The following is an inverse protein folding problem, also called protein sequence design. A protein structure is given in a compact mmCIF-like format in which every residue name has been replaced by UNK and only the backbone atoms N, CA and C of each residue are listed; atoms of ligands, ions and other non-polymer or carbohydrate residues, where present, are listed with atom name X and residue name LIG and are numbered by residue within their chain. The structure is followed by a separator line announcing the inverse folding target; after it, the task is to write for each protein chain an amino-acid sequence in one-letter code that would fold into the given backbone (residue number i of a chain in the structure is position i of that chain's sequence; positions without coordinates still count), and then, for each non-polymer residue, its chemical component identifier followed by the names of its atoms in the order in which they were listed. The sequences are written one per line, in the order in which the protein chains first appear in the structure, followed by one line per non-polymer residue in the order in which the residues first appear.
data_IF_545976631787
#
_entry.id   IF_545976631787
#
_cell.length_a   1.000
_cell.length_b   1.000
_cell.length_c   1.000
_cell.angle_alpha   90.00
_cell.angle_beta   90.00
_cell.angle_gamma   90.00
#
_symmetry.space_group_name_H-M   'P 1'
#
loop_
_entity.id
_entity.type
_entity.pdbx_description
1 polymer ?
#
# COMPACT_ATOMS: atom_id res chain seq x y z
N UNK A 1 47.60 -39.42 -83.52
CA UNK A 1 46.53 -40.41 -83.15
C UNK A 1 46.10 -39.92 -81.84
N UNK A 2 44.62 -39.49 -81.30
CA UNK A 2 44.03 -40.98 -81.06
C UNK A 2 43.76 -40.29 -79.59
N UNK A 3 42.79 -39.93 -78.27
CA UNK A 3 41.26 -39.93 -78.47
C UNK A 3 40.86 -39.17 -77.66
N UNK A 4 39.48 -38.25 -78.00
CA UNK A 4 38.73 -37.80 -76.82
C UNK A 4 37.92 -38.80 -75.75
N UNK A 5 37.86 -38.41 -74.30
CA UNK A 5 36.67 -38.59 -73.86
C UNK A 5 36.69 -37.48 -72.85
N UNK A 6 34.96 -36.85 -73.19
CA UNK A 6 34.33 -36.03 -72.30
C UNK A 6 33.49 -36.75 -70.64
N UNK A 7 33.55 -36.06 -70.27
CA UNK A 7 33.19 -35.71 -68.98
C UNK A 7 33.02 -34.72 -68.15
N UNK A 8 31.73 -34.01 -68.96
CA UNK A 8 31.01 -33.21 -68.10
C UNK A 8 30.02 -33.87 -67.20
N UNK A 9 30.07 -34.00 -65.69
CA UNK A 9 29.46 -34.41 -64.91
C UNK A 9 29.68 -33.50 -63.30
N UNK A 10 30.76 -33.03 -63.15
CA UNK A 10 30.88 -33.16 -61.91
C UNK A 10 30.94 -31.64 -60.91
N UNK A 11 30.93 -30.67 -62.00
CA UNK A 11 30.62 -29.33 -61.29
C UNK A 11 29.01 -28.89 -61.02
N UNK A 12 28.89 -29.19 -60.77
CA UNK A 12 26.90 -29.31 -60.55
C UNK A 12 26.69 -29.55 -58.79
N UNK A 13 27.54 -30.39 -58.51
CA UNK A 13 27.03 -30.48 -56.93
C UNK A 13 27.43 -30.71 -55.61
N UNK A 14 28.58 -29.54 -56.20
CA UNK A 14 29.75 -28.71 -54.50
C UNK A 14 28.92 -27.25 -54.27
N UNK A 15 27.86 -26.91 -55.50
CA UNK A 15 27.56 -25.79 -55.29
C UNK A 15 26.07 -26.00 -54.21
N UNK A 16 25.41 -26.88 -54.19
CA UNK A 16 24.32 -27.69 -53.67
C UNK A 16 24.22 -27.82 -51.71
N UNK A 17 25.28 -28.46 -51.48
CA UNK A 17 25.77 -28.55 -50.63
C UNK A 17 26.43 -27.85 -49.22
N UNK A 18 27.05 -26.39 -49.89
CA UNK A 18 27.48 -25.16 -49.37
C UNK A 18 26.22 -24.51 -49.30
N UNK A 19 25.12 -24.54 -49.81
CA UNK A 19 23.76 -23.18 -49.59
C UNK A 19 23.17 -24.44 -48.48
N UNK A 20 22.94 -25.88 -48.78
CA UNK A 20 22.42 -26.80 -47.49
C UNK A 20 22.50 -26.25 -46.19
N UNK A 21 24.16 -26.66 -46.40
CA UNK A 21 24.65 -25.96 -44.85
C UNK A 21 24.26 -24.74 -44.40
N UNK A 22 24.38 -23.63 -45.05
CA UNK A 22 24.13 -22.00 -44.93
C UNK A 22 22.81 -21.98 -44.55
N UNK A 23 21.48 -22.33 -44.73
CA UNK A 23 20.44 -22.03 -44.78
C UNK A 23 19.88 -23.36 -43.74
N UNK A 24 20.91 -24.38 -42.87
CA UNK A 24 20.28 -25.13 -42.05
C UNK A 24 21.29 -23.90 -40.89
N UNK A 25 22.50 -23.70 -41.03
CA UNK A 25 23.05 -22.65 -39.64
C UNK A 25 22.16 -21.07 -39.51
N UNK A 26 21.39 -20.90 -40.68
CA UNK A 26 20.80 -19.46 -40.62
C UNK A 26 19.12 -19.88 -39.89
N UNK A 27 18.77 -20.87 -40.16
CA UNK A 27 17.98 -21.74 -39.66
C UNK A 27 17.79 -21.97 -38.05
N UNK A 28 18.72 -22.42 -37.90
CA UNK A 28 19.45 -22.59 -36.52
C UNK A 28 19.35 -21.46 -35.47
N UNK A 29 19.76 -20.04 -36.26
CA UNK A 29 20.17 -19.15 -35.42
C UNK A 29 18.73 -18.47 -35.08
N UNK A 30 17.82 -18.33 -36.73
CA UNK A 30 16.46 -17.74 -36.47
C UNK A 30 16.18 -18.73 -35.52
N UNK A 31 15.85 -19.58 -35.11
CA UNK A 31 15.37 -20.40 -34.33
C UNK A 31 15.93 -20.26 -33.10
N UNK A 32 17.18 -19.90 -32.46
CA UNK A 32 17.36 -19.34 -31.57
C UNK A 32 17.57 -18.05 -30.80
N UNK A 33 17.40 -17.00 -32.18
CA UNK A 33 16.98 -16.06 -32.08
C UNK A 33 15.27 -15.82 -31.27
N UNK A 34 14.51 -16.85 -32.09
CA UNK A 34 12.66 -17.12 -31.93
C UNK A 34 12.67 -17.22 -30.14
N UNK A 35 13.41 -18.38 -30.02
CA UNK A 35 13.29 -18.98 -28.79
C UNK A 35 13.95 -17.97 -27.62
N UNK A 36 15.18 -17.67 -28.16
CA UNK A 36 15.11 -16.31 -27.16
C UNK A 36 14.13 -15.39 -26.95
N UNK A 37 13.59 -14.85 -28.09
CA UNK A 37 12.75 -13.74 -27.81
C UNK A 37 11.15 -14.39 -27.04
N UNK A 38 10.86 -15.42 -27.55
CA UNK A 38 9.93 -16.25 -26.86
C UNK A 38 10.21 -16.56 -25.14
N UNK A 39 11.34 -16.61 -24.85
CA UNK A 39 12.18 -16.90 -23.10
C UNK A 39 11.94 -15.37 -22.78
N UNK A 40 12.32 -14.68 -23.33
CA UNK A 40 12.66 -13.06 -23.13
C UNK A 40 10.76 -12.69 -22.92
N UNK A 41 10.00 -12.71 -23.51
CA UNK A 41 8.62 -12.64 -23.57
C UNK A 41 7.79 -13.25 -22.40
N UNK A 42 8.36 -14.96 -22.54
CA UNK A 42 7.82 -15.68 -21.10
C UNK A 42 8.50 -15.24 -19.86
N UNK A 43 9.56 -14.50 -20.06
CA UNK A 43 9.81 -14.08 -18.98
C UNK A 43 9.03 -12.50 -18.56
N UNK A 44 8.88 -11.82 -19.28
CA UNK A 44 8.29 -10.36 -19.25
C UNK A 44 6.65 -10.91 -18.89
N UNK A 45 5.88 -11.90 -19.69
CA UNK A 45 4.59 -12.62 -19.15
C UNK A 45 4.75 -13.22 -18.07
N UNK A 46 5.86 -14.09 -17.13
CA UNK A 46 5.64 -14.24 -16.50
C UNK A 46 5.65 -13.12 -14.83
N UNK A 47 5.60 -12.17 -15.36
CA UNK A 47 6.33 -11.25 -14.04
C UNK A 47 5.23 -9.83 -13.78
N UNK A 48 3.77 -10.12 -14.13
CA UNK A 48 3.06 -9.54 -13.62
C UNK A 48 3.40 -9.27 -11.73
N UNK A 49 4.85 -9.61 -11.21
CA UNK A 49 4.84 -9.24 -9.92
C UNK A 49 4.73 -8.20 -9.77
N UNK A 50 3.65 -8.35 -8.01
CA UNK A 50 3.38 -6.33 -7.97
C UNK A 50 4.81 -5.85 -7.91
N UNK A 51 4.54 -4.45 -8.21
CA UNK A 51 5.16 -3.57 -7.76
C UNK A 51 5.65 -3.39 -6.50
N UNK A 52 4.54 -3.10 -5.65
CA UNK A 52 4.64 -3.09 -4.04
C UNK A 52 5.24 -4.17 -3.77
N UNK A 53 6.51 -4.09 -3.21
CA UNK A 53 7.26 -5.21 -2.56
C UNK A 53 6.85 -5.78 -1.53
N UNK A 54 6.62 -7.25 -0.94
CA UNK A 54 6.12 -7.77 -0.27
C UNK A 54 6.46 -7.21 1.33
N UNK A 55 7.80 -6.76 1.39
CA UNK A 55 8.11 -6.28 2.79
C UNK A 55 7.06 -5.30 3.37
N UNK A 56 7.15 -4.07 1.81
CA UNK A 56 6.23 -3.15 2.29
C UNK A 56 4.66 -3.79 2.40
N UNK A 57 4.00 -4.45 1.85
CA UNK A 57 2.79 -5.20 2.53
C UNK A 57 2.75 -5.62 3.47
N UNK A 58 3.67 -6.35 4.25
CA UNK A 58 3.92 -7.18 5.37
C UNK A 58 4.00 -6.02 6.48
N UNK A 59 4.45 -4.77 6.14
CA UNK A 59 4.72 -3.69 7.08
C UNK A 59 3.13 -3.21 7.51
N UNK A 60 2.53 -2.94 6.56
CA UNK A 60 0.97 -2.33 6.05
C UNK A 60 0.19 -3.18 6.85
N UNK A 61 0.12 -4.20 6.62
CA UNK A 61 0.03 -6.06 7.63
C UNK A 61 -0.02 -5.17 8.72
N UNK A 62 0.97 -5.65 9.29
CA UNK A 62 2.13 -5.51 10.78
C UNK A 62 1.27 -3.90 11.39
N UNK A 63 1.22 -3.21 10.83
CA UNK A 63 0.58 -1.60 11.48
C UNK A 63 -0.34 -1.74 11.72
N UNK A 64 -1.79 -2.40 10.82
CA UNK A 64 -3.06 -2.27 10.67
C UNK A 64 -3.58 -3.43 12.21
N UNK A 65 -2.79 -4.23 12.03
CA UNK A 65 -3.15 -5.57 12.89
C UNK A 65 -2.39 -4.95 14.61
N UNK A 66 -1.83 -3.84 14.72
CA UNK A 66 -1.39 -3.73 15.33
C UNK A 66 -2.40 -3.26 16.37
N UNK A 67 -3.43 -2.44 16.30
CA UNK A 67 -4.89 -2.39 17.03
C UNK A 67 -5.69 -2.08 15.99
N UNK A 68 -7.09 -2.81 16.64
CA UNK A 68 -8.22 -2.83 15.58
C UNK A 68 -8.95 -1.27 15.99
N UNK A 69 -8.32 -0.36 16.65
CA UNK A 69 -8.92 1.18 16.63
C UNK A 69 -7.71 2.32 16.01
N UNK A 70 -7.55 3.17 15.20
CA UNK A 70 -6.70 3.82 14.49
C UNK A 70 -7.30 5.34 14.54
N UNK A 71 -6.81 5.60 16.05
CA UNK A 71 -7.00 7.30 16.19
C UNK A 71 -6.65 7.88 15.19
N UNK A 72 -7.34 9.29 14.72
CA UNK A 72 -7.25 9.49 13.87
C UNK A 72 -6.69 11.25 14.49
N UNK A 73 -5.61 11.70 14.78
CA UNK A 73 -5.48 13.12 15.88
C UNK A 73 -4.79 14.05 14.71
N UNK A 74 -5.73 15.31 15.30
CA UNK A 74 -5.44 16.45 14.72
C UNK A 74 -4.70 17.52 15.93
N UNK A 75 -3.74 17.67 15.89
CA UNK A 75 -2.85 18.58 16.90
C UNK A 75 -3.15 20.36 16.52
N UNK A 76 -3.40 20.77 17.55
CA UNK A 76 -3.65 22.02 17.76
C UNK A 76 -2.79 22.74 18.26
N UNK A 77 -2.29 22.62 19.14
CA UNK A 77 -1.23 22.89 20.00
C UNK A 77 -0.01 21.76 19.97
N UNK A 78 1.06 22.70 20.02
CA UNK A 78 2.42 21.07 20.18
C UNK A 78 2.87 20.52 21.33
N UNK A 79 2.59 21.63 22.55
CA UNK A 79 2.35 20.82 23.68
C UNK A 79 1.64 19.82 24.34
N UNK A 80 0.55 19.90 23.65
CA UNK A 80 -0.60 18.65 23.53
C UNK A 80 -0.10 17.27 23.23
N UNK A 81 0.92 16.94 22.02
CA UNK A 81 1.42 15.70 21.12
C UNK A 81 1.86 14.91 22.14
N UNK A 82 2.74 14.66 23.02
CA UNK A 82 2.95 13.50 23.71
C UNK A 82 2.07 13.42 25.32
N UNK A 83 1.53 14.17 25.74
CA UNK A 83 0.79 13.82 26.72
C UNK A 83 -0.81 12.99 26.09
N UNK A 84 -1.22 13.43 24.90
CA UNK A 84 -2.27 12.86 24.08
C UNK A 84 -2.03 11.72 23.92
N UNK A 85 -0.68 11.16 22.94
CA UNK A 85 0.19 9.95 22.71
C UNK A 85 0.08 8.91 24.00
N UNK A 86 0.35 9.25 24.89
CA UNK A 86 0.59 8.86 26.40
C UNK A 86 -1.02 8.68 26.38
N UNK A 87 -1.52 9.15 26.63
CA UNK A 87 -3.54 8.62 27.35
C UNK A 87 -3.72 7.33 26.31
N UNK A 88 -3.71 8.31 25.05
CA UNK A 88 -3.82 7.13 24.00
C UNK A 88 -3.43 5.51 24.44
N UNK A 89 -2.03 5.63 24.21
CA UNK A 89 -1.28 4.17 24.85
C UNK A 89 -1.67 3.78 25.93
N UNK A 90 -1.83 4.06 27.33
CA UNK A 90 -2.11 3.85 28.05
C UNK A 90 -3.93 3.52 28.16
N UNK A 91 -4.51 3.65 27.10
CA UNK A 91 -6.06 3.22 27.04
C UNK A 91 -5.63 1.89 25.92
N UNK A 92 -4.30 1.94 25.51
CA UNK A 92 -4.46 0.28 24.91
C UNK A 92 -4.61 0.47 23.39
N UNK A 93 -3.91 1.59 22.89
CA UNK A 93 -3.85 1.85 21.44
C UNK A 93 -2.41 1.77 21.46
N UNK A 94 -1.88 1.07 20.30
CA UNK A 94 -0.85 0.96 19.20
C UNK A 94 -0.56 1.46 18.42
N UNK A 95 -1.32 2.24 17.42
CA UNK A 95 -1.17 3.38 16.34
C UNK A 95 -1.60 4.83 16.35
N UNK A 96 -0.77 5.62 15.81
CA UNK A 96 -1.35 6.66 15.69
C UNK A 96 -1.36 7.57 14.36
N UNK A 97 -2.37 7.61 13.68
CA UNK A 97 -2.23 8.73 12.59
C UNK A 97 -2.44 10.15 12.93
N UNK A 98 -1.20 10.54 13.00
CA UNK A 98 -1.14 12.10 13.23
C UNK A 98 -1.43 12.78 11.46
N UNK A 99 -2.94 13.90 11.91
CA UNK A 99 -2.94 14.50 10.79
C UNK A 99 -1.74 15.92 10.09
N UNK A 100 -1.64 15.83 9.26
CA UNK A 100 -1.03 17.11 8.63
C UNK A 100 -2.23 18.21 8.00
N UNK A 101 -3.02 18.23 9.02
CA UNK A 101 -4.18 19.39 8.88
C UNK A 101 -3.74 20.88 9.42
N UNK A 102 -2.99 20.84 10.24
CA UNK A 102 -2.00 21.67 10.73
C UNK A 102 -0.56 21.87 10.81
N UNK A 103 0.08 22.91 11.19
CA UNK A 103 1.38 22.92 10.97
C UNK A 103 2.18 22.02 11.86
N UNK A 104 1.24 21.87 12.75
CA UNK A 104 2.15 21.04 14.55
C UNK A 104 2.45 19.83 14.11
N UNK A 105 1.88 19.15 12.83
CA UNK A 105 1.44 17.89 12.61
C UNK A 105 3.22 16.96 12.63
N UNK A 106 3.99 17.47 11.41
CA UNK A 106 5.54 17.06 11.62
C UNK A 106 5.78 17.17 12.97
N UNK A 107 5.81 18.53 13.65
CA UNK A 107 6.53 18.22 14.96
C UNK A 107 6.05 17.50 15.92
N UNK A 108 4.75 17.10 15.98
CA UNK A 108 4.22 16.12 16.96
C UNK A 108 4.58 14.82 16.36
N UNK A 109 5.01 14.54 15.15
CA UNK A 109 5.32 13.32 14.68
C UNK A 109 6.51 13.16 15.24
N UNK A 110 7.96 14.01 15.31
CA UNK A 110 9.24 13.66 16.04
C UNK A 110 8.60 13.75 17.08
N UNK A 111 7.99 14.42 18.15
CA UNK A 111 8.11 14.18 19.35
C UNK A 111 7.45 12.81 19.51
N UNK A 112 6.69 12.51 19.19
CA UNK A 112 5.58 10.91 19.53
C UNK A 112 6.76 10.03 19.48
N UNK A 113 7.70 10.29 18.03
CA UNK A 113 8.71 8.77 18.06
C UNK A 113 9.50 8.83 18.73
N UNK A 114 9.89 10.32 19.66
CA UNK A 114 10.88 9.94 20.87
C UNK A 114 10.23 9.60 22.03
N UNK A 115 9.21 10.10 22.18
CA UNK A 115 8.26 9.34 23.46
C UNK A 115 7.86 7.81 23.69
N UNK A 116 7.71 7.53 22.62
CA UNK A 116 7.03 6.39 21.85
C UNK A 116 7.34 5.62 21.12
N UNK A 117 8.95 4.86 21.26
CA UNK A 117 9.50 4.04 20.52
C UNK A 117 8.95 2.95 20.03
N UNK A 118 7.65 2.45 20.85
CA UNK A 118 7.36 0.68 20.88
C UNK A 118 5.65 1.06 20.22
N UNK A 119 5.49 2.20 19.70
CA UNK A 119 4.01 2.57 19.06
C UNK A 119 4.65 3.15 17.59
N UNK A 120 3.36 2.76 16.86
CA UNK A 120 3.47 3.00 15.61
C UNK A 120 2.87 4.78 15.45
N UNK A 121 3.93 5.21 15.01
CA UNK A 121 3.69 6.71 14.59
C UNK A 121 3.82 7.11 13.14
N UNK A 122 2.54 7.36 12.56
CA UNK A 122 2.61 7.51 11.37
C UNK A 122 1.57 8.74 10.88
N UNK A 123 2.15 9.88 9.49
CA UNK A 123 1.41 10.49 9.13
C UNK A 123 -0.06 10.51 8.40
N UNK A 124 -1.12 10.86 8.52
CA UNK A 124 -2.22 11.13 8.24
C UNK A 124 -2.72 12.20 7.17
N UNK A 125 -3.68 12.38 6.51
CA UNK A 125 -4.39 13.38 5.44
C UNK A 125 -2.57 13.96 4.39
N UNK A 126 -1.87 12.95 3.97
CA UNK A 126 -1.32 13.63 3.04
C UNK A 126 -1.78 13.30 1.74
N UNK A 127 -1.58 14.21 1.08
CA UNK A 127 -2.09 14.52 0.11
C UNK A 127 -1.11 14.62 -1.58
N UNK A 128 0.07 15.08 -1.13
CA UNK A 128 1.00 15.25 -2.08
C UNK A 128 2.68 14.22 -1.79
N UNK A 129 3.37 14.18 -3.05
CA UNK A 129 4.47 13.27 -2.23
C UNK A 129 5.51 14.31 -1.85
N UNK A 130 5.52 15.69 -2.13
CA UNK A 130 6.23 16.65 -0.92
C UNK A 130 6.08 16.80 0.79
N UNK A 131 4.90 16.02 1.23
CA UNK A 131 3.94 16.21 1.87
C UNK A 131 4.67 14.71 2.88
N UNK A 132 4.55 13.92 1.58
CA UNK A 132 5.46 12.40 2.35
C UNK A 132 6.71 12.21 2.42
N UNK A 133 7.57 12.79 1.70
CA UNK A 133 8.91 13.26 2.21
C UNK A 133 8.88 13.93 3.40
N UNK A 134 8.52 15.20 3.75
CA UNK A 134 8.61 15.60 4.91
C UNK A 134 7.98 14.91 6.46
N UNK A 135 6.86 13.98 6.06
CA UNK A 135 6.15 12.81 6.73
C UNK A 135 7.51 11.96 7.26
N UNK A 136 8.46 11.21 6.21
CA UNK A 136 9.44 10.06 6.20
C UNK A 136 10.49 11.44 6.85
N UNK A 137 11.17 12.30 7.01
CA UNK A 137 12.14 12.75 7.44
C UNK A 137 11.38 13.63 8.94
N UNK A 138 10.24 13.93 9.26
CA UNK A 138 9.87 13.57 10.56
C UNK A 138 9.93 12.13 11.53
N UNK A 139 10.33 11.09 10.49
CA UNK A 139 10.25 9.95 11.16
C UNK A 139 9.10 9.42 11.26
N UNK A 140 8.03 9.54 10.31
CA UNK A 140 6.89 8.94 10.54
C UNK A 140 7.00 7.47 9.23
N UNK A 141 6.72 6.43 10.28
CA UNK A 141 6.61 4.88 10.13
C UNK A 141 5.75 4.69 9.03
N UNK A 142 4.88 5.20 8.87
CA UNK A 142 3.66 5.15 7.88
C UNK A 142 3.27 6.11 7.34
N UNK A 143 2.43 5.94 6.31
CA UNK A 143 1.55 7.18 5.84
C UNK A 143 0.12 6.91 5.45
N UNK A 144 -0.58 7.61 5.54
CA UNK A 144 -2.05 7.79 5.24
C UNK A 144 -2.82 8.41 4.10
N UNK A 145 -3.17 8.35 2.96
CA UNK A 145 -3.66 9.37 2.44
C UNK A 145 -5.37 9.65 2.33
N UNK A 146 -5.90 10.26 2.22
CA UNK A 146 -7.58 10.48 2.05
C UNK A 146 -7.89 10.19 0.54
N UNK A 147 -7.45 9.77 -0.51
CA UNK A 147 -7.31 9.59 -1.61
C UNK A 147 -6.20 8.77 -2.15
N UNK A 148 -6.20 8.47 -3.41
CA UNK A 148 -5.33 7.88 -4.24
C UNK A 148 -5.10 8.98 -5.28
N UNK A 149 -3.80 9.22 -5.54
CA UNK A 149 -3.36 9.52 -7.38
C UNK A 149 -2.05 8.79 -7.78
N UNK A 150 -2.01 8.23 -9.02
CA UNK A 150 -0.99 8.03 -9.88
C UNK A 150 0.45 8.35 -8.93
N UNK A 151 0.63 9.48 -8.52
CA UNK A 151 1.92 10.04 -7.89
C UNK A 151 2.02 9.94 -6.70
N UNK A 152 1.22 9.48 -6.06
CA UNK A 152 1.33 8.78 -4.26
C UNK A 152 1.19 7.66 -4.36
N UNK A 153 0.58 6.81 -5.36
CA UNK A 153 1.13 5.24 -5.44
C UNK A 153 2.44 4.63 -5.89
N UNK A 154 2.48 5.65 -6.98
CA UNK A 154 3.93 5.14 -7.15
C UNK A 154 5.50 5.75 -6.33
N UNK A 155 5.23 6.37 -5.94
CA UNK A 155 6.12 6.91 -4.47
C UNK A 155 6.38 6.48 -3.53
N UNK A 156 4.80 5.80 -3.00
CA UNK A 156 4.97 4.52 -1.74
C UNK A 156 5.34 3.21 -2.43
N UNK A 157 5.98 3.00 -3.95
CA UNK A 157 6.47 1.37 -4.04
C UNK A 157 7.42 1.78 -3.40
N UNK A 158 8.49 2.50 -3.01
CA UNK A 158 9.95 2.61 -3.11
C UNK A 158 10.11 3.38 -1.69
N UNK A 159 8.92 3.92 -0.89
CA UNK A 159 8.93 4.73 0.39
C UNK A 159 9.75 4.10 1.68
N UNK A 160 10.20 4.91 2.16
CA UNK A 160 10.54 4.42 3.69
C UNK A 160 9.40 3.99 5.01
N UNK A 161 8.50 5.19 4.52
CA UNK A 161 7.23 4.19 5.33
C UNK A 161 6.02 4.06 4.23
N UNK A 162 5.65 3.08 4.83
CA UNK A 162 5.02 2.52 3.62
C UNK A 162 3.12 3.30 3.69
N UNK A 163 2.84 2.87 2.84
CA UNK A 163 1.26 3.84 2.32
C UNK A 163 0.28 3.17 2.08
N UNK A 164 -0.64 3.50 3.33
CA UNK A 164 -2.45 3.31 3.37
C UNK A 164 -3.06 4.14 2.31
N UNK A 165 -3.28 3.31 1.21
CA UNK A 165 -3.53 4.61 0.21
C UNK A 165 -5.31 4.74 0.35
N UNK A 166 -5.86 5.96 0.38
CA UNK A 166 -7.30 5.94 0.64
C UNK A 166 -8.44 5.94 -0.23
N UNK A 167 -9.36 5.47 -0.25
CA UNK A 167 -9.88 5.46 -1.78
C UNK A 167 -12.01 5.56 -1.62
N UNK A 168 -12.69 5.99 -1.86
CA UNK A 168 -14.02 6.07 -2.07
C UNK A 168 -14.27 4.90 -3.10
N UNK A 169 -14.02 4.31 -4.16
CA UNK A 169 -14.86 3.58 -5.32
C UNK A 169 -13.77 2.42 -5.77
N UNK A 170 -14.62 1.81 -6.22
CA UNK A 170 -13.52 0.78 -6.76
C UNK A 170 -12.58 0.49 -8.12
N UNK A 171 -12.96 1.97 -9.04
CA UNK A 171 -11.76 2.33 -9.80
C UNK A 171 -10.93 3.03 -9.54
N UNK A 172 -10.69 3.43 -8.19
CA UNK A 172 -9.76 4.59 -7.61
C UNK A 172 -8.99 3.04 -6.84
N UNK A 173 -9.56 1.73 -6.29
CA UNK A 173 -8.76 0.69 -5.54
C UNK A 173 -8.25 -0.21 -6.23
N UNK A 174 -8.98 -0.26 -7.68
CA UNK A 174 -8.01 -0.67 -9.02
C UNK A 174 -6.83 -0.14 -9.23
N UNK A 175 -6.50 1.03 -9.31
CA UNK A 175 -5.29 1.70 -9.55
C UNK A 175 -4.41 1.25 -8.74
N UNK A 176 -4.46 1.21 -7.49
CA UNK A 176 -3.66 0.81 -6.31
C UNK A 176 -3.60 -0.84 -6.69
N UNK A 177 -5.03 -1.24 -6.98
CA UNK A 177 -4.02 -2.93 -6.98
C UNK A 177 -3.33 -3.46 -8.33
N UNK A 178 -4.04 -2.90 -9.21
CA UNK A 178 -2.81 -2.98 -10.33
C UNK A 178 -1.50 -3.08 -10.39
N UNK A 179 -0.89 -1.80 -9.12
CA UNK A 179 0.42 -2.13 -8.72
C UNK A 179 0.92 -2.93 -7.13
N UNK A 180 -0.33 -3.54 -7.03
CA UNK A 180 0.09 -4.84 -5.77
C UNK A 180 -0.23 -4.65 -4.77
N UNK A 181 -0.95 -3.07 -4.16
CA UNK A 181 -1.69 -2.62 -2.87
C UNK A 181 -2.92 -3.21 -2.75
N UNK A 182 -3.34 -4.07 -1.12
CA UNK A 182 -3.98 -5.05 -0.91
C UNK A 182 -4.77 -4.78 0.16
N UNK A 183 -4.31 -3.39 1.12
CA UNK A 183 -4.81 -3.02 2.00
C UNK A 183 -5.16 -1.43 1.81
N UNK A 184 -6.44 -0.92 1.70
CA UNK A 184 -7.14 0.59 1.55
C UNK A 184 -7.70 1.01 2.86
N UNK A 185 -7.69 2.24 2.60
CA UNK A 185 -8.55 3.27 3.56
C UNK A 185 -9.93 3.46 2.84
N UNK A 186 -10.63 3.14 3.37
CA UNK A 186 -12.38 3.66 2.61
C UNK A 186 -12.34 4.68 3.20
N UNK A 187 -12.41 5.95 2.96
CA UNK A 187 -12.50 7.26 2.95
C UNK A 187 -13.76 7.90 2.08
N UNK A 188 -14.52 9.22 2.78
CA UNK A 188 -15.09 8.94 4.21
C UNK A 188 -16.48 8.13 4.35
N UNK A 189 -16.25 6.72 4.85
CA UNK A 189 -16.43 5.67 5.18
C UNK A 189 -18.10 5.65 4.76
N UNK A 190 -18.78 6.25 5.77
CA UNK A 190 -20.17 6.30 5.91
C UNK A 190 -20.96 6.91 4.92
N UNK A 191 -20.37 8.11 4.32
CA UNK A 191 -21.00 8.45 3.07
C UNK A 191 -20.59 8.14 2.06
N UNK A 192 -19.93 7.28 1.77
CA UNK A 192 -19.20 6.08 0.60
C UNK A 192 -19.77 4.75 0.34
N UNK A 193 -21.14 4.57 1.52
CA UNK A 193 -22.03 3.40 1.92
C UNK A 193 -21.54 3.07 2.72
N UNK A 194 -20.48 3.01 3.45
CA UNK A 194 -20.15 2.29 4.75
C UNK A 194 -20.27 0.36 4.62
N UNK A 195 -20.69 -0.02 5.57
CA UNK A 195 -20.30 -1.51 5.53
C UNK A 195 -20.96 -1.96 4.49
N UNK A 196 -22.20 -1.45 3.77
CA UNK A 196 -22.64 -2.14 2.57
C UNK A 196 -21.59 -2.08 1.16
N UNK A 197 -20.93 -1.22 1.12
CA UNK A 197 -19.71 -0.46 0.32
C UNK A 197 -18.62 -1.80 0.46
N UNK A 198 -18.23 -1.95 1.80
CA UNK A 198 -16.97 -3.49 1.95
C UNK A 198 -17.93 -4.12 1.82
N UNK A 199 -18.86 -4.39 2.16
CA UNK A 199 -19.77 -5.66 1.63
C UNK A 199 -19.87 -6.27 -0.36
N UNK A 200 -19.86 -4.92 -0.42
CA UNK A 200 -20.00 -5.38 -2.07
C UNK A 200 -18.74 -5.62 -2.36
N UNK A 201 -17.26 -4.99 -2.32
CA UNK A 201 -15.98 -4.58 -2.66
C UNK A 201 -15.10 -6.11 -2.31
N UNK A 202 -16.03 -6.71 -0.96
CA UNK A 202 -15.14 -8.14 -1.35
C UNK A 202 -15.48 -9.22 -2.44
N UNK A 203 -16.41 -8.81 -3.22
CA UNK A 203 -17.03 -10.21 -4.01
C UNK A 203 -15.72 -9.94 -5.32
N UNK A 204 -15.80 -8.83 -5.68
CA UNK A 204 -14.50 -9.04 -6.80
C UNK A 204 -13.10 -8.83 -6.50
N UNK A 205 -12.79 -8.58 -5.20
CA UNK A 205 -11.63 -8.19 -4.65
C UNK A 205 -11.82 -8.62 -3.20
N UNK A 206 -11.50 -10.06 -3.48
CA UNK A 206 -11.46 -10.99 -1.55
C UNK A 206 -10.08 -11.12 -1.02
N UNK A 207 -9.01 -10.76 -1.44
CA UNK A 207 -7.73 -10.32 -1.38
C UNK A 207 -7.84 -9.16 -0.84
N UNK A 208 -8.97 -8.21 -0.69
CA UNK A 208 -8.68 -6.87 -0.51
C UNK A 208 -8.75 -6.58 1.43
N UNK A 209 -8.19 -5.62 2.38
CA UNK A 209 -8.81 -5.41 3.56
C UNK A 209 -8.69 -3.99 3.55
N UNK A 210 -9.48 -4.00 4.72
CA UNK A 210 -9.76 -2.13 4.45
C UNK A 210 -9.69 -1.47 5.83
N UNK A 211 -9.30 -0.60 6.25
CA UNK A 211 -8.87 0.61 7.38
C UNK A 211 -10.35 1.57 6.59
N UNK A 212 -11.75 1.48 7.02
CA UNK A 212 -13.04 2.41 6.86
C UNK A 212 -12.43 3.86 7.81
N UNK A 213 -12.81 4.82 7.87
CA UNK A 213 -12.09 5.95 8.25
C UNK A 213 -13.20 7.36 7.65
N UNK A 214 -14.15 8.03 8.77
CA UNK A 214 -14.74 8.77 8.62
C UNK A 214 -16.22 8.42 8.94
N UNK A 215 -16.88 9.41 9.96
CA UNK A 215 -18.47 8.96 9.99
C UNK A 215 -18.56 8.16 11.32
N UNK A 216 -17.57 6.82 11.66
CA UNK A 216 -17.39 6.06 12.17
C UNK A 216 -17.38 6.53 13.91
N UNK A 217 -18.03 5.95 14.73
CA UNK A 217 -18.45 6.23 16.23
C UNK A 217 -18.37 4.95 16.97
N UNK A 218 -18.04 5.05 18.22
CA UNK A 218 -17.68 4.51 18.92
C UNK A 218 -18.80 2.97 19.02
N UNK A 219 -20.00 3.38 18.99
CA UNK A 219 -21.42 2.68 18.80
C UNK A 219 -21.20 1.74 17.66
N UNK A 220 -20.45 2.19 15.86
CA UNK A 220 -20.96 1.66 15.00
C UNK A 220 -19.39 0.99 15.04
N UNK A 221 -18.44 1.25 15.16
CA UNK A 221 -17.25 0.74 15.05
C UNK A 221 -17.06 -1.08 15.17
N UNK A 222 -17.98 -1.44 16.22
CA UNK A 222 -18.37 -3.22 15.72
C UNK A 222 -18.80 -3.64 14.76
N UNK A 223 -19.81 -2.99 14.02
CA UNK A 223 -20.45 -3.44 12.87
C UNK A 223 -19.46 -3.57 11.34
N UNK A 224 -19.03 -2.57 11.50
CA UNK A 224 -17.23 -2.53 10.79
C UNK A 224 -17.01 -3.72 10.70
N UNK A 225 -15.75 -3.80 11.86
CA UNK A 225 -14.91 -4.60 12.63
C UNK A 225 -15.35 -6.15 12.35
N UNK A 226 -16.78 -6.62 12.38
CA UNK A 226 -17.55 -7.79 12.14
C UNK A 226 -17.32 -8.18 10.74
N UNK A 227 -16.73 -7.17 9.63
CA UNK A 227 -16.65 -7.67 8.59
C UNK A 227 -14.92 -8.49 8.09
N UNK A 228 -15.35 -9.60 7.60
CA UNK A 228 -13.44 -10.63 7.45
C UNK A 228 -12.75 -9.58 6.61
N UNK A 229 -13.24 -8.59 5.73
CA UNK A 229 -12.55 -7.89 5.06
C UNK A 229 -11.83 -6.58 5.39
N UNK A 230 -11.99 -6.12 6.98
CA UNK A 230 -12.21 -5.07 7.54
C UNK A 230 -11.06 -5.74 9.02
N UNK A 231 -9.60 -4.83 9.10
CA UNK A 231 -8.47 -5.03 10.28
C UNK A 231 -8.70 -4.28 11.14
N UNK A 232 -9.27 -2.86 10.93
CA UNK A 232 -9.15 -1.63 11.91
C UNK A 232 -9.94 -0.50 11.26
N UNK A 233 -10.69 0.20 12.37
CA UNK A 233 -11.56 1.40 11.89
C UNK A 233 -10.47 2.80 12.56
N UNK A 234 -10.53 3.25 11.76
CA UNK A 234 -10.03 4.97 11.55
C UNK A 234 -11.16 5.76 12.38
N UNK A 235 -11.06 6.76 13.68
CA UNK A 235 -12.01 7.72 13.91
C UNK A 235 -11.32 8.71 14.78
N UNK A 236 -11.96 9.57 14.74
CA UNK A 236 -11.77 10.96 15.74
C UNK A 236 -12.56 11.18 16.76
N UNK A 237 -13.59 10.09 17.12
CA UNK A 237 -14.44 9.77 18.50
C UNK A 237 -12.57 9.71 19.99
N UNK A 238 -11.52 9.09 19.25
CA UNK A 238 -10.82 8.38 20.29
C UNK A 238 -10.07 9.78 20.66
N UNK A 239 -10.44 10.77 20.30
CA UNK A 239 -9.68 12.05 20.31
C UNK A 239 -10.16 13.22 20.81
N UNK A 240 -11.51 13.14 21.15
CA UNK A 240 -12.58 14.32 21.45
C UNK A 240 -11.64 15.73 21.49
N UNK A 241 -12.00 16.41 20.55
CA UNK A 241 -11.38 18.19 20.71
C UNK A 241 -11.62 18.81 22.21
N UNK A 242 -12.89 18.35 22.92
CA UNK A 242 -13.40 19.36 24.04
C UNK A 242 -12.18 18.71 24.88
N UNK A 243 -12.27 17.38 24.86
CA UNK A 243 -11.32 16.67 26.64
C UNK A 243 -9.52 17.15 25.95
N UNK A 244 -9.07 17.04 24.68
CA UNK A 244 -7.86 17.18 24.45
C UNK A 244 -7.65 18.87 24.85
N UNK A 245 -8.93 19.49 24.38
CA UNK A 245 -8.31 20.96 24.86
C UNK A 245 -8.58 21.63 26.31
N UNK A 246 -9.55 20.50 27.35
CA UNK A 246 -9.42 21.00 28.83
C UNK A 246 -7.82 19.71 29.17
N UNK A 247 -7.17 19.33 28.73
CA UNK A 247 -5.84 18.57 29.17
C UNK A 247 -6.47 17.07 30.09
N UNK A 248 -8.02 16.78 29.38
CA UNK A 248 -8.38 15.46 30.39
C UNK A 248 -7.90 14.49 29.49
N UNK A 249 -6.33 14.29 29.69
CA UNK A 249 -5.86 13.05 29.60
C UNK A 249 -6.81 11.84 30.03
N UNK A 250 -6.95 11.72 31.20
CA UNK A 250 -7.31 10.52 32.15
C UNK A 250 -8.82 10.31 31.41
N UNK A 251 -9.96 10.90 31.03
CA UNK A 251 -11.12 10.74 30.26
C UNK A 251 -10.63 10.10 28.63
N UNK A 252 -9.76 10.76 27.99
CA UNK A 252 -9.29 10.35 26.90
C UNK A 252 -8.48 8.78 26.94
N UNK A 253 -7.80 8.59 27.80
CA UNK A 253 -7.18 6.95 28.70
C UNK A 253 -8.78 6.23 28.81
N UNK A 254 -9.55 6.28 29.76
CA UNK A 254 -10.99 5.79 30.05
C UNK A 254 -11.53 5.26 28.63
N UNK A 255 -11.64 6.22 27.67
CA UNK A 255 -12.75 6.72 26.59
C UNK A 255 -11.91 4.95 25.72
N UNK A 256 -10.69 5.46 25.49
CA UNK A 256 -10.12 4.88 24.64
C UNK A 256 -10.13 3.04 25.27
N UNK A 257 -10.04 2.92 26.56
CA UNK A 257 -10.09 1.53 26.96
C UNK A 257 -11.73 1.22 26.65
N UNK A 258 -12.39 1.69 27.08
CA UNK A 258 -13.77 1.50 26.88
C UNK A 258 -14.50 1.12 25.19
N UNK A 259 -13.72 2.28 24.85
CA UNK A 259 -13.70 1.63 22.75
C UNK A 259 -13.38 0.45 22.76
N UNK A 260 -12.46 -0.55 23.14
CA UNK A 260 -11.84 -1.25 22.97
C UNK A 260 -12.67 -2.60 23.61
N UNK A 261 -12.81 -2.22 24.88
CA UNK A 261 -13.87 -3.46 25.50
C UNK A 261 -15.10 -3.63 24.77
N UNK A 262 -15.65 -2.10 24.17
CA UNK A 262 -17.14 -2.44 23.41
C UNK A 262 -16.75 -3.64 21.97
N UNK A 263 -15.93 -3.32 21.75
CA UNK A 263 -15.72 -4.58 20.27
C UNK A 263 -14.56 -5.41 20.53
N UNK A 264 -13.91 -5.59 21.65
CA UNK A 264 -14.37 -7.45 21.84
C UNK A 264 -15.14 -8.38 22.12
#
# INVERSE_FOLDING_TARGET
MVQQIDTRCDLVMFGALGDLARWCVVGILESLKSLSSLLLNSMEEKTHMSQLSVHHRHQIQAMLAACPLVPVITIQHPDHAVPLGRALVAGGIRILEVTLRTEYGLGAIRQLRKALPDVWVGAGTVTQVGQYREAEAAGAQFVITPGVTEQLLAYGLNAQAPLLPGISTISEMMMGYAIGYREFKLFPAEVVGGVKALQAFSGPFADVTFCPTGGIRRETAKDYLALDNVVAVGGTWLTPKDRIEAEDWRAITDLVAGSLNDIA
#
